data_IF_113987858965
#
_entry.id   IF_113987858965
#
_cell.length_a   1.000
_cell.length_b   1.000
_cell.length_c   1.000
_cell.angle_alpha   90.00
_cell.angle_beta   90.00
_cell.angle_gamma   90.00
#
_symmetry.space_group_name_H-M   'P 1'
#
loop_
_entity.id
_entity.type
_entity.pdbx_description
1 polymer ?
#
# COMPACT_ATOMS: atom_id res chain seq x y z
N UNK A 1 15.90 -52.98 -10.27
CA UNK A 1 16.42 -51.38 -10.46
C UNK A 1 15.31 -51.45 -9.27
N UNK A 2 15.69 -51.46 -7.77
CA UNK A 2 15.37 -50.94 -6.65
C UNK A 2 15.90 -49.65 -6.44
N UNK A 3 14.42 -48.77 -6.56
CA UNK A 3 14.41 -47.29 -6.04
C UNK A 3 14.11 -47.47 -4.27
N UNK A 4 15.50 -47.48 -3.40
CA UNK A 4 14.95 -47.52 -2.15
C UNK A 4 14.31 -46.30 -1.52
N UNK A 5 13.49 -46.05 -1.08
CA UNK A 5 12.71 -45.57 0.01
C UNK A 5 13.20 -44.06 0.87
N UNK A 6 14.78 -44.00 1.02
CA UNK A 6 15.26 -43.76 2.42
C UNK A 6 15.67 -42.15 1.68
N UNK A 7 14.55 -40.89 1.78
CA UNK A 7 14.67 -39.91 1.72
C UNK A 7 14.58 -39.85 3.35
N UNK A 8 15.62 -40.16 4.13
CA UNK A 8 16.08 -39.63 5.20
C UNK A 8 16.01 -37.93 5.68
N UNK A 9 14.75 -37.76 6.23
CA UNK A 9 14.48 -36.49 6.69
C UNK A 9 15.95 -35.65 7.82
N UNK A 10 16.80 -35.33 7.00
CA UNK A 10 17.79 -34.86 7.74
C UNK A 10 17.18 -33.96 9.14
N UNK A 11 17.18 -34.70 10.12
CA UNK A 11 16.83 -34.17 11.81
C UNK A 11 17.34 -32.75 12.12
N UNK A 12 18.32 -32.76 11.76
CA UNK A 12 19.07 -31.68 12.15
C UNK A 12 19.00 -30.37 11.18
N UNK A 13 18.87 -30.67 9.91
CA UNK A 13 18.14 -29.81 9.13
C UNK A 13 16.69 -29.45 9.67
N UNK A 14 16.20 -29.96 9.66
CA UNK A 14 14.73 -29.56 10.31
C UNK A 14 14.65 -29.09 11.18
N UNK A 15 15.47 -29.41 12.17
CA UNK A 15 15.34 -28.63 13.73
C UNK A 15 16.22 -27.14 13.43
N UNK A 16 16.81 -26.52 12.38
CA UNK A 16 17.70 -25.71 12.46
C UNK A 16 16.56 -24.57 11.72
N UNK A 17 16.21 -25.19 10.47
CA UNK A 17 14.89 -24.55 9.65
C UNK A 17 14.04 -24.31 10.62
N UNK A 18 13.68 -24.61 11.39
CA UNK A 18 12.60 -24.21 12.66
C UNK A 18 12.93 -23.25 12.89
N UNK A 19 14.28 -23.37 14.23
CA UNK A 19 14.87 -22.60 15.03
C UNK A 19 15.04 -21.26 14.21
N UNK A 20 15.57 -20.96 13.19
CA UNK A 20 15.94 -20.19 12.52
C UNK A 20 14.10 -19.42 11.68
N UNK A 21 13.29 -19.98 11.46
CA UNK A 21 11.92 -19.27 10.99
C UNK A 21 11.19 -18.94 12.19
N UNK A 22 11.09 -19.64 13.25
CA UNK A 22 10.54 -19.30 14.48
C UNK A 22 11.34 -17.73 15.27
N UNK A 23 13.18 -17.61 15.12
CA UNK A 23 13.62 -16.18 15.36
C UNK A 23 13.47 -15.26 14.59
N UNK A 24 12.94 -15.68 12.95
CA UNK A 24 12.81 -14.92 11.66
C UNK A 24 11.67 -14.42 11.24
N UNK A 25 10.12 -14.88 12.40
CA UNK A 25 9.13 -14.83 12.36
C UNK A 25 8.58 -13.38 11.91
N UNK A 26 9.01 -12.64 12.61
CA UNK A 26 8.58 -11.16 12.32
C UNK A 26 8.76 -10.71 11.21
N UNK A 27 9.94 -11.06 10.19
CA UNK A 27 10.51 -10.69 9.05
C UNK A 27 9.85 -11.32 7.38
N UNK A 28 9.02 -13.49 7.87
CA UNK A 28 8.45 -13.58 7.20
C UNK A 28 6.47 -13.39 7.67
N UNK A 29 6.38 -12.10 8.33
CA UNK A 29 4.78 -12.34 8.83
C UNK A 29 4.44 -11.37 7.51
N UNK A 30 3.23 -11.87 7.28
CA UNK A 30 2.52 -11.32 5.78
C UNK A 30 1.96 -9.94 6.69
N UNK A 31 1.88 -8.94 5.47
CA UNK A 31 1.61 -7.16 5.86
C UNK A 31 -0.10 -7.57 7.04
N UNK A 32 -0.64 -6.91 7.33
CA UNK A 32 -1.88 -6.47 8.31
C UNK A 32 -3.13 -6.32 7.25
N UNK A 33 -3.75 -7.31 7.31
CA UNK A 33 -4.51 -7.08 5.92
C UNK A 33 -5.73 -5.62 6.57
N UNK A 34 -5.38 -5.07 6.04
CA UNK A 34 -5.80 -3.17 6.09
C UNK A 34 -6.29 -3.17 4.62
N UNK A 35 -7.23 -2.31 4.93
CA UNK A 35 -8.20 -1.97 3.69
C UNK A 35 -7.43 -0.62 3.37
N UNK A 36 -7.41 0.09 2.15
CA UNK A 36 -6.72 1.45 1.88
C UNK A 36 -7.46 2.48 2.85
N UNK A 37 -8.72 2.37 3.25
CA UNK A 37 -9.44 3.50 3.87
C UNK A 37 -8.15 3.13 5.50
N UNK A 38 -8.62 2.55 6.25
CA UNK A 38 -7.52 1.93 7.37
C UNK A 38 -6.27 2.11 6.85
N UNK A 39 -5.18 2.22 6.14
CA UNK A 39 -3.90 2.06 5.75
C UNK A 39 -3.76 3.43 6.13
N UNK A 40 -4.30 3.80 5.32
CA UNK A 40 -4.46 5.78 5.15
C UNK A 40 -4.72 6.07 5.95
N UNK A 41 -5.79 6.00 7.06
CA UNK A 41 -6.32 6.41 8.52
C UNK A 41 -4.91 6.32 9.30
N UNK A 42 -4.11 5.50 9.28
CA UNK A 42 -2.96 4.59 9.89
C UNK A 42 -1.94 5.57 9.74
N UNK A 43 -1.27 5.62 8.44
CA UNK A 43 0.00 5.57 8.31
C UNK A 43 0.06 6.89 7.20
N UNK A 44 -1.40 7.48 6.36
CA UNK A 44 -0.73 8.80 5.66
C UNK A 44 -0.26 9.59 6.89
N UNK A 45 0.10 10.57 5.84
CA UNK A 45 0.36 12.03 6.10
C UNK A 45 0.22 12.92 5.25
N UNK A 46 -0.62 14.14 5.67
CA UNK A 46 -1.19 15.32 4.38
C UNK A 46 0.20 16.26 4.58
N UNK A 47 0.55 16.62 3.04
CA UNK A 47 2.25 17.60 3.52
C UNK A 47 1.60 18.97 3.62
N UNK A 48 2.41 19.69 3.89
CA UNK A 48 2.55 20.99 4.24
C UNK A 48 1.95 21.58 3.04
N UNK A 49 2.13 21.22 1.94
CA UNK A 49 2.78 22.27 0.49
C UNK A 49 1.37 22.20 -0.64
N UNK A 50 0.72 20.81 0.04
CA UNK A 50 -0.81 20.21 -0.78
C UNK A 50 -1.74 20.18 0.00
N UNK A 51 -1.66 20.51 1.50
CA UNK A 51 -2.95 20.31 2.07
C UNK A 51 -3.03 21.41 2.99
N UNK A 52 -4.46 22.14 3.40
CA UNK A 52 -4.68 23.23 3.96
C UNK A 52 -4.22 22.83 5.52
N UNK A 53 -4.55 21.13 5.70
CA UNK A 53 -4.78 20.51 6.84
C UNK A 53 -3.43 20.01 7.02
N UNK A 54 -2.07 19.93 7.98
CA UNK A 54 -1.30 19.43 7.75
C UNK A 54 -1.15 18.05 8.86
N UNK A 55 -0.57 17.40 8.78
CA UNK A 55 -0.68 16.10 9.98
C UNK A 55 -1.06 14.91 9.06
N UNK A 56 -1.34 14.17 10.22
CA UNK A 56 -2.00 12.49 9.79
C UNK A 56 -3.09 12.59 8.74
N UNK A 57 -3.64 11.45 8.06
CA UNK A 57 -4.93 11.79 7.69
C UNK A 57 -5.93 11.39 7.88
N UNK A 58 -6.85 11.91 7.40
CA UNK A 58 -8.31 11.19 7.93
C UNK A 58 -9.31 11.56 7.37
N UNK A 59 -9.79 9.95 6.78
CA UNK A 59 -10.80 9.93 5.98
C UNK A 59 -12.20 11.13 6.55
N UNK A 60 -13.00 11.40 5.70
CA UNK A 60 -14.58 11.45 5.56
C UNK A 60 -14.80 10.42 5.12
N UNK A 61 -15.86 10.05 5.98
CA UNK A 61 -17.30 9.10 5.93
C UNK A 61 -17.60 8.54 4.52
N UNK A 62 -17.82 9.69 3.52
CA UNK A 62 -17.91 9.37 2.42
C UNK A 62 -16.53 8.51 1.61
N UNK A 63 -15.29 9.09 1.64
CA UNK A 63 -14.16 8.28 1.15
C UNK A 63 -13.66 7.11 1.57
N UNK A 64 -14.11 6.76 2.81
CA UNK A 64 -13.78 5.16 2.78
C UNK A 64 -14.60 4.02 2.26
N UNK A 65 -15.68 4.35 1.79
CA UNK A 65 -16.36 3.44 0.91
C UNK A 65 -15.84 3.74 -0.85
N UNK A 66 -14.89 4.60 -0.98
CA UNK A 66 -14.91 4.74 -2.33
C UNK A 66 -12.91 3.79 -2.34
N UNK A 67 -12.21 4.06 -1.01
CA UNK A 67 -11.00 3.52 -0.84
C UNK A 67 -11.04 2.01 -0.56
N UNK A 68 -12.17 1.96 0.06
CA UNK A 68 -12.02 0.27 0.41
C UNK A 68 -12.71 -0.54 -0.66
N UNK A 69 -13.45 -0.27 -1.99
CA UNK A 69 -13.64 -0.44 -3.16
C UNK A 69 -12.40 -0.77 -4.24
N UNK A 70 -11.28 0.23 -3.86
CA UNK A 70 -10.43 -0.17 -4.97
C UNK A 70 -9.18 -1.50 -4.23
N UNK A 71 -9.62 -1.50 -3.29
CA UNK A 71 -8.47 -2.87 -2.56
C UNK A 71 -9.72 -3.78 -1.96
N UNK A 72 -10.58 -4.25 -2.42
CA UNK A 72 -11.23 -5.31 -2.56
C UNK A 72 -11.11 -6.06 -3.40
N UNK A 73 -10.72 -7.13 -3.38
CA UNK A 73 -10.00 -8.50 -4.25
C UNK A 73 -11.19 -8.71 -5.18
N UNK A 74 -12.98 -8.45 -4.52
CA UNK A 74 -13.70 -8.78 -5.96
C UNK A 74 -13.98 -7.78 -7.01
N UNK A 75 -13.38 -6.61 -6.68
CA UNK A 75 -13.37 -5.22 -7.70
C UNK A 75 -12.45 -4.86 -8.63
N UNK A 76 -12.63 -5.18 -9.79
CA UNK A 76 -11.43 -4.79 -10.54
C UNK A 76 -11.17 -3.53 -11.87
N UNK A 77 -12.54 -2.74 -11.22
CA UNK A 77 -12.58 -1.10 -11.68
C UNK A 77 -13.16 -0.45 -10.75
N UNK A 78 -13.02 0.61 -10.54
CA UNK A 78 -13.84 1.75 -9.82
C UNK A 78 -14.01 2.91 -10.63
N UNK A 79 -14.96 3.34 -11.17
CA UNK A 79 -15.41 4.90 -11.64
C UNK A 79 -16.11 5.62 -10.41
N UNK A 80 -15.67 6.79 -10.43
CA UNK A 80 -16.06 7.79 -9.80
C UNK A 80 -16.62 8.88 -9.97
N UNK A 81 -18.09 9.30 -10.31
CA UNK A 81 -18.35 10.54 -10.52
C UNK A 81 -18.87 11.37 -8.96
N UNK A 82 -18.13 12.78 -8.94
CA UNK A 82 -17.53 13.50 -8.20
C UNK A 82 -17.38 14.83 -8.25
N UNK A 83 -17.90 15.52 -7.27
CA UNK A 83 -17.37 17.29 -7.75
C UNK A 83 -16.42 17.45 -7.79
N UNK A 84 -16.11 19.19 -7.39
CA UNK A 84 -14.89 19.31 -7.41
C UNK A 84 -14.30 19.43 -5.87
N UNK A 85 -12.65 19.95 -5.30
CA UNK A 85 -12.41 19.53 -4.18
C UNK A 85 -13.15 18.87 -3.18
N UNK A 86 -12.92 17.66 -3.45
CA UNK A 86 -13.79 16.43 -1.78
C UNK A 86 -12.23 15.58 -1.67
N UNK A 87 -11.26 16.04 -1.91
CA UNK A 87 -9.91 15.54 -1.51
C UNK A 87 -10.17 14.42 -2.77
N UNK A 88 -10.35 13.48 -3.80
CA UNK A 88 -10.18 13.01 -4.47
C UNK A 88 -8.52 12.89 -4.50
N UNK A 89 -7.49 13.65 -4.93
CA UNK A 89 -6.52 13.78 -5.35
C UNK A 89 -6.15 13.13 -4.75
N UNK A 90 -6.09 13.08 -3.02
CA UNK A 90 -5.29 12.62 -1.84
C UNK A 90 -5.90 11.24 -1.62
N UNK A 91 -7.04 10.75 -2.06
CA UNK A 91 -7.85 9.37 -2.15
C UNK A 91 -7.01 8.40 -3.24
N UNK A 92 -6.29 8.53 -4.43
CA UNK A 92 -5.07 8.62 -5.21
C UNK A 92 -3.39 8.51 -4.92
N UNK A 93 -3.48 9.27 -4.13
CA UNK A 93 -1.97 9.74 -3.32
C UNK A 93 -2.10 8.18 -2.22
N UNK A 94 -2.99 8.22 -1.38
CA UNK A 94 -2.90 7.11 -1.00
C UNK A 94 -2.87 5.47 -1.35
N UNK A 95 -3.81 5.58 -2.75
CA UNK A 95 -3.37 4.24 -3.30
C UNK A 95 -2.39 4.06 -3.75
N UNK A 96 -1.30 4.55 -4.00
CA UNK A 96 -0.07 4.68 -4.53
C UNK A 96 0.98 4.17 -3.46
N UNK A 97 0.46 5.01 -2.16
CA UNK A 97 1.02 4.56 -1.20
C UNK A 97 0.62 3.37 -0.42
N UNK A 98 -0.63 2.91 -0.35
CA UNK A 98 -0.86 1.79 -0.20
C UNK A 98 -0.21 0.34 -0.43
N UNK A 99 -0.33 0.76 -2.26
CA UNK A 99 0.30 -0.64 -2.94
C UNK A 99 2.06 -0.64 -2.81
N UNK A 100 2.78 0.52 -2.35
CA UNK A 100 4.13 0.71 -2.50
C UNK A 100 4.42 -0.32 -0.96
N UNK A 101 4.04 0.16 0.06
CA UNK A 101 3.78 -0.65 1.29
C UNK A 101 3.43 -2.01 1.52
N UNK A 102 2.27 -2.17 1.12
CA UNK A 102 1.27 -3.32 1.56
C UNK A 102 1.40 -4.37 0.28
N UNK A 103 1.39 -3.93 -1.38
CA UNK A 103 1.64 -5.06 -1.74
C UNK A 103 2.06 -4.68 -3.44
N UNK A 104 3.21 -4.48 -2.89
CA UNK A 104 4.47 -4.21 -4.14
C UNK A 104 3.86 -4.57 -5.80
N UNK A 105 3.22 -3.54 -5.80
CA UNK A 105 3.30 -3.95 -7.58
C UNK A 105 3.74 -2.32 -8.76
N UNK A 106 3.73 -2.94 -9.66
CA UNK A 106 3.76 -1.59 -10.81
C UNK A 106 2.25 -0.62 -11.53
N UNK A 107 2.91 0.09 -11.10
CA UNK A 107 1.39 1.71 -10.75
C UNK A 107 2.06 2.86 -11.68
N UNK A 108 0.93 2.79 -12.92
CA UNK A 108 0.53 3.97 -13.66
C UNK A 108 -0.32 4.81 -13.09
N UNK A 109 -0.24 6.20 -13.08
CA UNK A 109 -0.55 7.16 -13.35
C UNK A 109 -0.84 8.47 -14.77
N UNK A 110 -2.15 8.23 -15.31
CA UNK A 110 -2.11 8.91 -16.70
C UNK A 110 -3.17 10.23 -16.03
N UNK A 111 -2.71 11.33 -16.88
CA UNK A 111 -2.91 12.91 -16.68
C UNK A 111 -3.30 13.14 -18.39
N UNK A 112 -4.89 14.31 -18.35
CA UNK A 112 -4.67 14.53 -20.03
C UNK A 112 -3.56 14.93 -20.53
N UNK A 113 -3.08 15.98 -19.32
CA UNK A 113 -1.82 17.08 -20.17
C UNK A 113 -0.09 16.25 -19.52
N UNK A 114 0.56 16.62 -20.10
CA UNK A 114 2.20 15.94 -19.95
C UNK A 114 2.45 16.84 -18.46
N UNK A 115 2.19 18.25 -18.98
CA UNK A 115 2.28 19.08 -17.63
C UNK A 115 1.67 19.03 -16.49
N UNK A 116 0.37 18.61 -16.24
CA UNK A 116 -0.70 18.08 -15.23
C UNK A 116 0.35 16.64 -14.64
N UNK A 117 0.90 15.77 -15.30
CA UNK A 117 1.30 14.53 -14.72
C UNK A 117 2.75 14.76 -13.94
N UNK A 118 3.60 15.67 -14.62
CA UNK A 118 4.44 16.06 -14.21
C UNK A 118 4.32 17.22 -12.83
N UNK A 119 3.62 18.03 -12.57
CA UNK A 119 2.86 18.71 -11.77
C UNK A 119 2.80 17.78 -10.60
N UNK A 120 1.44 16.93 -10.82
CA UNK A 120 1.30 15.33 -10.40
C UNK A 120 2.50 15.26 -9.80
N UNK A 121 3.41 14.11 -10.22
CA UNK A 121 4.60 14.18 -9.97
C UNK A 121 5.04 14.70 -8.73
N UNK A 122 5.64 15.79 -8.96
CA UNK A 122 6.34 16.71 -8.13
C UNK A 122 5.87 17.22 -6.85
N UNK A 123 4.96 17.54 -7.00
CA UNK A 123 3.87 18.41 -6.06
C UNK A 123 3.10 17.52 -5.15
N UNK A 124 2.26 16.55 -5.44
CA UNK A 124 1.79 15.62 -5.01
C UNK A 124 2.02 14.18 -4.27
N UNK A 125 3.00 13.52 -5.14
CA UNK A 125 3.52 12.10 -4.79
C UNK A 125 4.71 12.17 -4.05
N UNK A 126 5.93 13.21 -4.63
CA UNK A 126 7.39 13.37 -4.44
C UNK A 126 7.00 13.45 -2.88
N UNK A 127 6.53 14.64 -2.36
CA UNK A 127 5.84 15.26 -0.92
C UNK A 127 5.39 14.14 0.01
N UNK A 128 4.46 13.43 -0.50
CA UNK A 128 3.80 11.96 0.06
C UNK A 128 4.26 11.38 0.64
N UNK A 129 5.33 10.52 -0.40
CA UNK A 129 6.65 9.82 -0.29
C UNK A 129 7.50 9.79 1.16
N UNK A 130 7.65 11.58 0.71
CA UNK A 130 8.92 12.20 1.98
C UNK A 130 8.15 11.92 3.24
N UNK A 131 7.27 12.56 3.80
CA UNK A 131 5.85 12.59 4.32
C UNK A 131 5.54 11.39 5.23
N UNK A 132 5.16 10.35 4.38
CA UNK A 132 4.68 9.42 5.14
C UNK A 132 5.90 8.20 5.62
N UNK A 133 5.95 7.95 7.16
CA UNK A 133 6.86 6.95 7.09
C UNK A 133 7.39 6.31 6.75
N UNK A 134 6.12 5.20 6.76
CA UNK A 134 6.15 4.07 6.06
C UNK A 134 6.84 3.56 4.35
N UNK A 135 6.27 5.14 4.16
CA UNK A 135 7.16 4.93 2.72
C UNK A 135 8.51 5.67 2.43
N UNK A 136 9.54 5.73 3.37
CA UNK A 136 10.35 6.73 3.35
C UNK A 136 11.65 5.82 3.64
#
# INVERSE_FOLDING_TARGET
MQITTEERTNAAAWQNFTGELRQRRSDVRPPEPLSLSEWANKYAVLSKETSAQTGRFRSFAYQDGMMDAITDPAVTQVSVMKSARVGYTKILDHVVGYYLAHDPSPILIVQPRVEDAEDYSKTEIAPMLRDTPVLA
#
